data_IF_890582138044
#
_entry.id   IF_890582138044
#
_cell.length_a   1.000
_cell.length_b   1.000
_cell.length_c   1.000
_cell.angle_alpha   90.00
_cell.angle_beta   90.00
_cell.angle_gamma   90.00
#
_symmetry.space_group_name_H-M   'P 1'
#
loop_
_entity.id
_entity.type
_entity.pdbx_description
1 polymer ?
#
# COMPACT_ATOMS: atom_id res chain seq x y z
N UNK A 1 -2.68 12.16 -27.23
CA UNK A 1 -3.53 12.64 -25.92
C UNK A 1 -2.22 11.69 -24.77
N UNK A 2 -1.34 12.02 -24.26
CA UNK A 2 -1.42 11.53 -23.00
C UNK A 2 -2.52 11.15 -21.98
N UNK A 3 -2.72 9.73 -21.69
CA UNK A 3 -3.17 8.78 -20.84
C UNK A 3 -2.91 9.53 -19.55
N UNK A 4 -3.59 9.61 -18.70
CA UNK A 4 -3.71 10.25 -17.62
C UNK A 4 -3.37 9.23 -15.88
N UNK A 5 -3.49 7.77 -17.19
CA UNK A 5 -2.71 6.59 -15.99
C UNK A 5 -0.87 6.90 -16.31
N UNK A 6 -0.60 6.95 -17.72
CA UNK A 6 0.95 7.11 -18.13
C UNK A 6 1.34 8.32 -16.89
N UNK A 7 0.82 10.04 -16.87
CA UNK A 7 0.94 10.58 -15.89
C UNK A 7 1.59 10.78 -14.44
N UNK A 8 0.00 10.04 -13.97
CA UNK A 8 0.04 9.42 -12.43
C UNK A 8 1.18 8.14 -12.31
N UNK A 9 1.27 7.24 -13.19
CA UNK A 9 2.77 6.89 -13.19
C UNK A 9 4.15 7.48 -13.18
N UNK A 10 4.04 8.06 -14.48
CA UNK A 10 5.33 8.84 -14.13
C UNK A 10 5.78 9.82 -12.72
N UNK A 11 4.79 10.23 -12.22
CA UNK A 11 4.27 11.50 -10.78
C UNK A 11 4.89 10.33 -9.52
N UNK A 12 3.91 9.19 -9.81
CA UNK A 12 4.57 8.07 -8.70
C UNK A 12 5.66 7.51 -8.76
N UNK A 13 6.30 7.77 -10.05
CA UNK A 13 7.88 7.07 -10.24
C UNK A 13 9.04 8.11 -9.25
N UNK A 14 8.59 9.63 -9.85
CA UNK A 14 8.93 10.52 -9.20
C UNK A 14 8.71 10.60 -7.77
N UNK A 15 7.83 11.12 -7.99
CA UNK A 15 7.90 10.34 -5.82
C UNK A 15 8.68 9.41 -5.39
N UNK A 16 8.28 8.22 -5.39
CA UNK A 16 9.26 7.20 -4.86
C UNK A 16 10.69 7.62 -5.18
N UNK A 17 11.35 8.09 -6.25
CA UNK A 17 12.99 8.43 -6.39
C UNK A 17 12.86 9.32 -5.11
N UNK A 18 11.55 10.67 -4.99
CA UNK A 18 12.15 11.70 -4.15
C UNK A 18 12.15 11.07 -2.50
N UNK A 19 11.35 10.12 -2.17
CA UNK A 19 11.73 9.43 -0.68
C UNK A 19 12.54 8.53 -0.88
N UNK A 20 12.59 7.94 -1.68
CA UNK A 20 14.65 7.22 -1.97
C UNK A 20 15.65 8.46 -1.50
N UNK A 21 15.53 9.79 -1.93
CA UNK A 21 16.27 10.85 -2.25
C UNK A 21 16.16 11.53 -0.68
N UNK A 22 15.09 11.49 -0.27
CA UNK A 22 15.16 11.98 1.39
C UNK A 22 16.18 10.76 2.18
N UNK A 23 15.86 10.28 2.07
CA UNK A 23 16.60 8.92 3.32
C UNK A 23 18.42 9.05 2.51
N UNK A 24 18.63 9.40 1.21
CA UNK A 24 19.79 9.10 1.46
C UNK A 24 20.29 10.98 1.71
N UNK A 25 19.63 11.70 1.63
CA UNK A 25 19.87 12.66 2.14
C UNK A 25 19.83 13.22 3.16
N UNK A 26 18.96 12.94 3.86
CA UNK A 26 19.71 12.27 5.93
C UNK A 26 20.42 11.39 5.71
N UNK A 27 21.28 10.76 5.30
CA UNK A 27 22.33 10.51 6.00
C UNK A 27 23.45 10.86 5.19
N UNK A 28 23.75 11.46 4.69
CA UNK A 28 24.96 12.71 4.02
C UNK A 28 24.61 14.07 4.39
N UNK A 29 23.62 14.42 5.30
CA UNK A 29 23.27 15.59 5.99
C UNK A 29 23.78 15.80 7.07
N UNK A 30 25.48 16.58 7.49
CA UNK A 30 25.70 16.20 8.98
C UNK A 30 25.54 17.57 9.48
N UNK A 31 25.50 18.74 8.71
CA UNK A 31 25.50 20.21 8.90
C UNK A 31 24.17 20.38 10.06
N UNK A 32 24.16 21.16 10.85
CA UNK A 32 22.85 21.29 11.17
C UNK A 32 21.75 22.10 10.46
N UNK A 33 22.36 23.08 9.59
CA UNK A 33 21.86 23.97 8.25
C UNK A 33 21.18 22.91 7.21
N UNK A 34 21.26 21.78 6.79
CA UNK A 34 21.46 20.52 6.12
C UNK A 34 20.50 19.96 6.84
N UNK A 35 20.13 19.60 8.12
CA UNK A 35 18.81 19.06 8.87
C UNK A 35 17.44 18.98 8.38
N UNK A 36 17.15 20.37 7.39
CA UNK A 36 15.75 20.81 6.62
C UNK A 36 15.85 20.54 5.81
N UNK A 37 16.77 19.81 4.52
CA UNK A 37 16.39 19.63 3.48
C UNK A 37 16.04 18.51 2.93
N UNK A 38 15.82 16.88 4.07
CA UNK A 38 15.34 16.15 4.08
C UNK A 38 13.43 16.40 4.01
N UNK A 39 13.40 16.97 5.06
CA UNK A 39 12.06 17.77 5.13
C UNK A 39 11.66 18.40 3.71
N UNK A 40 12.13 19.48 3.44
CA UNK A 40 11.49 20.02 1.78
C UNK A 40 11.19 19.24 0.90
N UNK A 41 12.35 18.46 0.87
CA UNK A 41 11.99 17.19 -0.27
C UNK A 41 11.27 15.92 0.08
N UNK A 42 10.52 15.91 1.21
CA UNK A 42 9.39 14.70 1.98
C UNK A 42 8.43 15.80 1.86
N UNK A 43 7.88 16.94 1.74
CA UNK A 43 7.38 17.92 1.60
C UNK A 43 6.58 17.52 0.18
N UNK A 44 7.47 17.74 -0.55
CA UNK A 44 7.41 17.26 -2.14
C UNK A 44 7.14 16.46 -3.22
N UNK A 45 7.29 15.45 -2.15
CA UNK A 45 7.14 13.86 -2.36
C UNK A 45 5.50 13.56 -1.89
N UNK A 46 4.81 14.57 -1.01
CA UNK A 46 3.96 14.36 -0.07
C UNK A 46 3.20 15.59 -1.34
N UNK A 47 3.11 16.24 -1.60
CA UNK A 47 2.32 16.92 -2.53
C UNK A 47 2.16 16.29 -4.42
N UNK A 48 3.30 15.55 -4.62
CA UNK A 48 3.15 14.68 -5.68
C UNK A 48 1.87 13.68 -4.83
N UNK A 49 2.11 12.97 -4.24
CA UNK A 49 1.19 11.78 -3.66
C UNK A 49 -0.34 12.47 -4.09
N UNK A 50 -0.61 13.53 -3.30
CA UNK A 50 -1.76 14.26 -3.54
C UNK A 50 -2.45 13.90 -4.93
N UNK A 51 -1.38 14.75 -5.83
CA UNK A 51 -2.02 14.72 -6.92
C UNK A 51 -2.31 13.19 -7.58
N UNK A 52 -1.17 12.34 -7.26
CA UNK A 52 -1.09 10.71 -7.61
C UNK A 52 -2.14 10.00 -7.12
N UNK A 53 -2.75 10.52 -5.78
CA UNK A 53 -4.16 10.41 -5.57
C UNK A 53 -5.32 10.39 -6.24
N UNK A 54 -5.28 11.98 -6.42
CA UNK A 54 -6.26 12.81 -6.94
C UNK A 54 -6.26 11.58 -8.59
N UNK A 55 -5.69 11.80 -9.58
CA UNK A 55 -5.58 11.20 -10.51
C UNK A 55 -5.93 9.54 -10.50
N UNK A 56 -5.26 9.11 -9.19
CA UNK A 56 -5.68 7.47 -9.25
C UNK A 56 -7.13 6.96 -8.70
N UNK A 57 -7.89 7.91 -8.32
CA UNK A 57 -9.16 7.67 -8.09
C UNK A 57 -9.95 8.34 -9.33
N UNK A 58 -9.67 9.02 -9.77
CA UNK A 58 -10.49 9.05 -10.99
C UNK A 58 -10.21 8.07 -12.18
N UNK A 59 -9.13 7.71 -12.62
CA UNK A 59 -8.90 6.94 -13.21
C UNK A 59 -9.44 5.57 -13.04
N UNK A 60 -9.83 5.20 -11.57
CA UNK A 60 -10.23 3.79 -11.13
C UNK A 60 -11.41 3.94 -11.26
N UNK A 61 -12.16 4.87 -11.01
CA UNK A 61 -13.81 4.71 -10.88
C UNK A 61 -14.67 5.82 -12.03
N UNK A 62 -14.03 6.12 -12.87
CA UNK A 62 -14.87 6.81 -14.12
C UNK A 62 -14.88 6.71 -15.33
N UNK A 63 -13.47 5.49 -16.06
CA UNK A 63 -13.53 4.99 -17.22
C UNK A 63 -13.37 6.17 -18.35
N UNK A 64 -13.23 6.96 -18.22
CA UNK A 64 -13.59 8.18 -18.54
C UNK A 64 -11.72 8.55 -19.77
N UNK A 65 -10.84 7.33 -18.89
CA UNK A 65 -9.56 8.15 -19.80
C UNK A 65 -9.40 6.37 -20.53
N UNK A 66 -9.62 6.32 -22.09
CA UNK A 66 -9.88 5.40 -23.16
C UNK A 66 -9.37 4.22 -22.68
N UNK A 67 -9.96 3.01 -22.60
CA UNK A 67 -9.30 1.97 -23.13
C UNK A 67 -7.60 1.56 -22.40
N UNK A 68 -7.84 1.72 -21.12
CA UNK A 68 -6.65 0.77 -20.37
C UNK A 68 -6.70 -0.59 -20.23
N UNK A 69 -5.79 -1.11 -20.57
CA UNK A 69 -5.55 -2.76 -19.82
C UNK A 69 -6.15 -2.63 -18.94
N UNK A 70 -6.88 -3.25 -18.29
CA UNK A 70 -7.12 -4.15 -17.01
C UNK A 70 -5.33 -4.01 -16.32
N UNK A 71 -4.90 -4.35 -16.53
CA UNK A 71 -3.13 -4.34 -16.19
C UNK A 71 -2.64 -2.26 -15.63
N UNK A 72 -3.20 -1.79 -16.51
CA UNK A 72 -1.91 -0.70 -16.37
C UNK A 72 -2.72 0.16 -15.05
N UNK A 73 -3.92 -0.46 -14.86
CA UNK A 73 -4.98 0.44 -14.08
C UNK A 73 -4.54 -0.32 -12.47
N UNK A 74 -4.01 -1.27 -12.89
CA UNK A 74 -3.59 -2.38 -11.50
C UNK A 74 -2.44 -1.98 -11.26
N UNK A 75 -1.27 -1.93 -12.64
CA UNK A 75 -0.04 -1.27 -11.67
C UNK A 75 0.27 0.09 -11.18
N UNK A 76 -0.77 0.94 -11.79
CA UNK A 76 -0.93 2.25 -11.12
C UNK A 76 -1.20 2.57 -10.12
N UNK A 77 -2.37 1.88 -9.38
CA UNK A 77 -2.92 1.90 -7.95
C UNK A 77 -2.02 0.68 -7.28
N UNK A 78 -1.27 0.06 -7.66
CA UNK A 78 0.04 -0.30 -6.70
C UNK A 78 1.34 1.16 -6.57
N UNK A 79 1.61 1.76 -7.39
CA UNK A 79 2.50 2.73 -7.24
C UNK A 79 2.12 3.52 -6.38
N UNK A 80 0.92 4.38 -6.44
CA UNK A 80 0.40 4.75 -5.29
C UNK A 80 -0.13 4.05 -4.02
N UNK A 81 -0.35 2.71 -4.14
CA UNK A 81 -0.18 2.35 -2.04
C UNK A 81 1.28 2.22 -2.08
N UNK A 82 2.32 1.91 -2.30
CA UNK A 82 4.26 1.76 -2.69
C UNK A 82 4.07 3.66 -1.95
N UNK A 83 3.90 4.63 -2.86
CA UNK A 83 4.35 5.93 -2.34
C UNK A 83 3.78 6.19 -1.52
N UNK A 84 2.42 6.17 -0.94
CA UNK A 84 1.47 6.12 0.21
C UNK A 84 2.26 5.56 1.46
N UNK A 85 2.91 4.76 1.28
CA UNK A 85 3.14 4.12 2.51
C UNK A 85 4.71 4.23 2.70
N UNK A 86 4.98 4.39 1.84
CA UNK A 86 7.08 5.24 1.77
C UNK A 86 6.82 6.30 2.27
N UNK A 87 5.69 7.31 1.91
CA UNK A 87 5.77 8.71 2.52
C UNK A 87 5.37 8.73 3.98
N UNK A 88 4.12 7.74 4.20
CA UNK A 88 4.39 8.05 5.95
C UNK A 88 5.08 7.17 6.26
N UNK A 89 5.86 5.92 5.93
CA UNK A 89 7.07 5.50 6.93
C UNK A 89 8.48 6.53 6.66
N UNK A 90 9.03 7.26 5.73
CA UNK A 90 10.26 8.48 5.67
C UNK A 90 9.61 9.21 6.28
N UNK A 91 8.33 9.85 6.42
CA UNK A 91 8.24 10.90 7.80
C UNK A 91 8.95 10.39 8.90
N UNK A 92 8.85 9.04 9.74
CA UNK A 92 9.64 8.85 10.87
C UNK A 92 10.66 8.65 11.13
N UNK A 93 11.53 8.77 9.69
CA UNK A 93 12.49 8.72 9.58
C UNK A 93 13.27 9.88 9.51
N UNK A 94 12.14 10.90 9.66
CA UNK A 94 13.09 12.67 9.66
C UNK A 94 13.52 12.98 10.84
N UNK A 95 14.56 14.07 11.26
CA UNK A 95 14.64 14.63 12.32
C UNK A 95 13.98 15.02 13.07
N UNK A 96 14.13 15.33 14.10
CA UNK A 96 12.82 16.18 15.01
C UNK A 96 11.82 15.12 15.50
N UNK A 97 11.52 14.19 14.79
CA UNK A 97 10.41 13.01 15.49
C UNK A 97 10.64 12.31 16.71
N UNK A 98 9.66 12.59 17.49
CA UNK A 98 10.08 12.10 18.52
C UNK A 98 9.79 10.55 18.17
N UNK A 99 9.81 9.39 19.28
CA UNK A 99 9.77 7.48 19.12
C UNK A 99 8.23 7.39 19.74
N UNK A 100 7.71 8.49 20.57
CA UNK A 100 6.51 8.19 19.93
C UNK A 100 5.30 8.14 18.93
N UNK A 101 5.65 9.52 17.91
CA UNK A 101 5.23 9.52 16.67
C UNK A 101 5.57 8.38 15.85
N UNK A 102 6.84 8.40 15.76
CA UNK A 102 7.18 7.30 15.33
C UNK A 102 6.49 5.78 15.54
N UNK A 103 6.51 5.40 16.89
CA UNK A 103 5.61 4.15 17.05
C UNK A 103 3.91 4.69 16.51
N UNK A 104 3.22 5.96 16.33
CA UNK A 104 2.24 5.64 15.62
C UNK A 104 2.07 5.28 14.49
N UNK A 105 3.04 6.42 13.68
CA UNK A 105 3.33 6.06 12.01
C UNK A 105 4.16 4.39 12.06
N UNK A 106 4.46 3.71 12.30
CA UNK A 106 4.54 1.89 12.42
C UNK A 106 3.07 1.43 12.24
N UNK A 107 2.36 1.98 13.35
CA UNK A 107 1.03 0.85 13.70
C UNK A 107 0.01 1.64 12.51
N UNK A 108 0.49 2.57 12.05
CA UNK A 108 -0.42 3.36 10.78
C UNK A 108 -0.21 2.80 9.29
N UNK A 109 1.31 2.54 9.50
CA UNK A 109 1.10 1.74 8.05
C UNK A 109 1.52 0.07 8.41
N UNK A 110 1.41 -0.60 9.58
CA UNK A 110 0.76 -2.07 9.72
C UNK A 110 -0.66 -2.08 9.35
N UNK A 111 -1.64 -1.33 9.80
CA UNK A 111 -3.10 -1.39 9.23
C UNK A 111 -2.93 -1.25 8.45
N UNK A 112 -2.27 -0.22 7.43
CA UNK A 112 -2.56 -0.55 6.29
C UNK A 112 -2.11 -1.76 5.02
N UNK A 113 -0.99 -2.35 5.82
CA UNK A 113 -0.12 -3.59 5.44
C UNK A 113 -1.60 -4.61 5.33
N UNK A 114 -2.10 -4.85 6.98
CA UNK A 114 -3.21 -5.92 7.29
C UNK A 114 -4.51 -5.53 6.57
N UNK A 115 -4.81 -4.48 6.12
CA UNK A 115 -5.98 -3.98 5.35
C UNK A 115 -5.71 -4.50 3.79
N UNK A 116 -4.68 -4.41 3.53
CA UNK A 116 -4.89 -5.02 1.98
C UNK A 116 -4.26 -6.29 2.21
N UNK A 117 -3.94 -7.15 3.04
CA UNK A 117 -3.74 -8.45 2.85
C UNK A 117 -5.57 -8.92 2.83
N UNK A 118 -6.09 -8.01 4.05
CA UNK A 118 -7.57 -8.81 4.31
C UNK A 118 -8.31 -8.40 2.64
N UNK A 119 -8.01 -7.32 1.84
CA UNK A 119 -8.51 -7.60 0.79
C UNK A 119 -8.15 -8.15 -0.39
N UNK A 120 -6.94 -8.48 -0.50
CA UNK A 120 -6.14 -9.87 -1.40
C UNK A 120 -7.18 -10.79 -0.82
N UNK A 121 -6.84 -11.72 0.16
CA UNK A 121 -7.68 -12.75 0.50
C UNK A 121 -8.96 -12.64 0.31
N UNK A 122 -10.38 -11.44 0.65
CA UNK A 122 -11.25 -11.23 0.36
C UNK A 122 -11.25 -11.46 -1.36
N UNK A 123 -10.76 -11.04 -1.93
CA UNK A 123 -11.02 -10.72 -3.41
C UNK A 123 -10.75 -12.19 -3.86
N UNK A 124 -9.81 -13.20 -3.33
CA UNK A 124 -9.71 -14.40 -4.18
C UNK A 124 -10.91 -15.72 -4.02
N UNK A 125 -11.77 -15.65 -2.23
CA UNK A 125 -11.99 -16.34 -1.74
C UNK A 125 -13.56 -15.90 -2.21
N UNK A 126 -13.83 -14.27 -2.53
CA UNK A 126 -15.21 -13.83 -2.11
C UNK A 126 -16.25 -14.52 -3.54
N UNK A 127 -15.91 -15.14 -4.29
CA UNK A 127 -16.60 -15.97 -5.08
C UNK A 127 -17.32 -17.42 -5.02
N UNK A 128 -16.48 -17.95 -4.04
CA UNK A 128 -16.55 -19.20 -3.30
C UNK A 128 -17.37 -18.81 -2.02
N UNK A 129 -17.15 -17.75 -1.25
CA UNK A 129 -18.22 -17.44 -0.13
C UNK A 129 -19.71 -16.82 -1.06
N UNK A 130 -19.70 -16.29 -2.00
CA UNK A 130 -21.32 -15.84 -2.48
C UNK A 130 -22.27 -17.16 -3.50
N UNK A 131 -21.02 -18.44 -3.63
CA UNK A 131 -21.85 -19.36 -3.99
C UNK A 131 -23.09 -19.66 -3.45
N UNK A 132 -23.95 -19.17 -3.95
CA UNK A 132 -25.20 -19.72 -2.52
C UNK A 132 -26.80 -18.86 -3.44
N UNK A 133 -26.93 -19.44 -4.49
CA UNK A 133 -28.35 -19.26 -5.34
C UNK A 133 -29.89 -19.43 -4.72
N UNK A 134 -29.86 -20.48 -4.18
CA UNK A 134 -30.87 -21.25 -3.77
C UNK A 134 -31.74 -20.86 -2.64
N UNK A 135 -33.29 -20.80 -2.00
CA UNK A 135 -33.80 -20.15 -1.05
C UNK A 135 -33.74 -21.22 0.08
N UNK A 136 -33.05 -21.15 0.80
CA UNK A 136 -32.69 -22.07 2.03
C UNK A 136 -30.69 -22.26 1.85
N UNK A 137 -30.27 -21.60 0.93
CA UNK A 137 -28.90 -22.27 1.69
C UNK A 137 -28.34 -19.80 1.88
N UNK A 138 -28.96 -19.32 2.33
CA UNK A 138 -28.78 -17.95 3.14
C UNK A 138 -27.84 -18.52 4.08
N UNK A 139 -28.44 -19.72 5.16
CA UNK A 139 -27.84 -19.87 5.96
C UNK A 139 -26.23 -20.70 6.24
N UNK A 140 -26.39 -21.41 5.09
CA UNK A 140 -25.16 -21.60 4.98
C UNK A 140 -23.71 -20.80 4.26
N UNK A 141 -24.53 -20.10 3.56
CA UNK A 141 -23.93 -18.66 2.97
C UNK A 141 -23.34 -17.77 4.21
N UNK A 142 -23.82 -17.85 5.20
CA UNK A 142 -23.96 -16.89 6.55
C UNK A 142 -22.50 -17.86 7.36
N UNK A 143 -23.18 -19.36 7.33
CA UNK A 143 -21.76 -20.02 7.78
C UNK A 143 -20.53 -19.97 7.63
N UNK A 144 -20.23 -20.09 5.82
CA UNK A 144 -19.47 -19.80 5.08
C UNK A 144 -18.46 -18.60 5.45
N UNK A 145 -19.58 -17.55 5.23
CA UNK A 145 -18.73 -16.15 5.88
C UNK A 145 -18.48 -15.63 7.11
N UNK A 146 -18.75 -16.66 7.97
CA UNK A 146 -18.62 -16.31 9.76
C UNK A 146 -17.52 -16.97 9.68
N UNK A 147 -17.08 -18.55 9.09
CA UNK A 147 -15.96 -19.27 9.05
C UNK A 147 -14.57 -18.70 8.59
N UNK A 148 -15.11 -18.15 6.67
CA UNK A 148 -14.01 -17.33 6.79
C UNK A 148 -13.46 -15.91 7.46
N UNK A 149 -14.35 -15.27 7.75
CA UNK A 149 -13.70 -13.74 8.70
C UNK A 149 -13.46 -14.27 9.78
N UNK A 150 -13.94 -15.39 10.48
CA UNK A 150 -12.99 -15.72 11.81
C UNK A 150 -11.58 -15.96 11.33
N UNK A 151 -11.12 -17.30 10.13
CA UNK A 151 -9.88 -17.23 9.44
C UNK A 151 -9.30 -16.05 8.80
N UNK A 152 -9.77 -15.10 8.62
CA UNK A 152 -9.22 -13.49 7.65
C UNK A 152 -8.73 -13.12 9.32
N UNK A 153 -9.71 -13.19 10.67
CA UNK A 153 -9.53 -12.29 11.73
C UNK A 153 -8.13 -13.02 12.31
N UNK A 154 -7.60 -14.17 12.48
CA UNK A 154 -6.64 -15.16 13.18
C UNK A 154 -5.33 -14.66 11.95
N UNK A 155 -5.94 -14.32 10.39
CA UNK A 155 -3.84 -13.74 9.99
C UNK A 155 -3.98 -12.55 9.97
N UNK A 156 -5.00 -11.66 10.34
CA UNK A 156 -4.67 -10.29 10.65
C UNK A 156 -4.36 -9.99 11.67
N UNK A 157 -4.88 -10.69 12.75
CA UNK A 157 -4.33 -10.98 14.01
C UNK A 157 -2.56 -11.30 14.57
N UNK A 158 -2.38 -12.47 13.58
CA UNK A 158 -0.90 -13.20 13.57
C UNK A 158 0.05 -11.74 12.56
N UNK A 159 -0.49 -11.31 11.66
CA UNK A 159 0.50 -10.19 11.33
C UNK A 159 0.62 -9.07 11.81
N UNK A 160 -0.22 -8.57 12.58
CA UNK A 160 -0.25 -7.59 13.22
C UNK A 160 0.82 -8.26 15.12
N UNK A 161 0.62 -9.26 15.21
CA UNK A 161 1.75 -9.63 16.36
C UNK A 161 3.29 -10.04 15.43
N UNK A 162 3.22 -10.31 14.25
CA UNK A 162 4.71 -10.42 13.83
C UNK A 162 5.34 -8.90 13.42
N UNK A 163 4.45 -8.06 12.80
CA UNK A 163 5.04 -7.26 12.72
C UNK A 163 5.18 -6.25 13.98
N UNK A 164 4.74 -6.59 14.90
CA UNK A 164 4.37 -5.75 16.52
C UNK A 164 5.70 -6.33 17.14
N UNK A 165 5.91 -7.46 16.81
CA UNK A 165 7.27 -8.05 16.99
C UNK A 165 8.76 -7.80 16.46
N UNK A 166 8.78 -7.62 15.26
CA UNK A 166 10.10 -7.02 14.25
C UNK A 166 10.00 -5.59 14.95
N UNK A 167 9.38 -5.10 15.63
CA UNK A 167 9.77 -3.34 16.15
C UNK A 167 9.88 -3.78 17.69
N UNK A 168 9.76 -4.24 18.26
CA UNK A 168 10.12 -4.26 19.67
C UNK A 168 11.41 -5.62 19.44
N UNK A 169 12.02 -6.32 18.62
CA UNK A 169 13.35 -7.24 18.50
C UNK A 169 13.93 -6.26 18.15
N UNK A 170 13.78 -5.48 16.68
CA UNK A 170 14.82 -4.71 16.54
C UNK A 170 15.08 -3.33 16.92
N UNK A 171 14.47 -2.69 18.36
CA UNK A 171 14.36 -1.54 19.02
C UNK A 171 14.53 -0.26 18.06
N UNK A 172 14.69 0.13 16.77
CA UNK A 172 15.13 0.79 15.66
C UNK A 172 13.60 0.73 14.84
N UNK A 173 13.34 1.89 14.61
CA UNK A 173 12.08 2.25 13.92
C UNK A 173 12.82 2.26 12.16
N UNK A 174 13.78 2.83 11.91
CA UNK A 174 14.88 2.60 10.53
C UNK A 174 14.54 1.08 10.47
N UNK A 175 14.88 0.13 11.12
CA UNK A 175 15.13 -1.17 10.69
C UNK A 175 13.55 -1.79 10.47
N UNK A 176 12.14 -1.30 11.57
CA UNK A 176 11.47 -1.97 11.47
C UNK A 176 10.78 -1.03 9.96
N UNK A 177 10.66 0.12 9.80
CA UNK A 177 9.91 0.73 8.89
C UNK A 177 10.63 0.31 7.36
N UNK A 178 11.98 -0.36 7.10
CA UNK A 178 12.68 -0.97 5.96
C UNK A 178 12.01 -2.46 5.86
N UNK A 179 11.32 -3.26 6.91
CA UNK A 179 11.01 -4.36 6.73
C UNK A 179 9.75 -4.61 6.37
N UNK A 180 9.12 -3.81 7.01
CA UNK A 180 7.14 -2.87 7.02
C UNK A 180 7.06 -2.92 5.50
N UNK A 181 7.99 -2.18 4.96
CA UNK A 181 7.95 -1.60 3.19
C UNK A 181 8.45 -2.70 2.74
N UNK A 182 9.31 -3.57 3.18
CA UNK A 182 10.27 -4.17 2.36
C UNK A 182 8.87 -5.53 1.83
N UNK A 183 8.29 -5.66 3.11
CA UNK A 183 7.06 -6.86 2.95
C UNK A 183 6.21 -6.32 1.99
N UNK A 184 5.43 -4.86 2.12
CA UNK A 184 4.45 -4.55 1.56
C UNK A 184 4.90 -4.63 -0.31
N UNK A 185 5.99 -3.93 -0.35
CA UNK A 185 6.56 -4.63 -2.16
C UNK A 185 6.56 -5.85 -2.49
N UNK A 186 6.80 -6.49 -1.41
CA UNK A 186 6.92 -8.21 -2.12
C UNK A 186 5.66 -8.75 -2.21
N UNK A 187 4.61 -8.14 -1.24
CA UNK A 187 2.79 -8.32 -1.18
C UNK A 187 2.78 -8.13 -2.44
N UNK A 188 2.79 -6.71 -2.91
CA UNK A 188 2.52 -6.03 -3.87
C UNK A 188 2.82 -7.06 -5.51
N UNK A 189 4.23 -7.35 -5.58
CA UNK A 189 4.29 -7.63 -6.44
C UNK A 189 3.97 -9.57 -6.80
N UNK A 190 3.79 -9.92 -5.60
CA UNK A 190 2.77 -11.12 -5.50
C UNK A 190 1.43 -11.25 -5.95
N UNK A 191 0.88 -10.21 -5.79
CA UNK A 191 -0.45 -10.03 -6.06
C UNK A 191 -0.41 -9.82 -7.80
N UNK A 192 0.51 -8.94 -8.30
CA UNK A 192 0.50 -8.54 -9.49
C UNK A 192 1.10 -10.34 -10.63
N UNK A 193 1.80 -10.72 -9.93
CA UNK A 193 2.11 -12.10 -10.50
C UNK A 193 0.81 -12.95 -10.79
N UNK A 194 -0.23 -13.06 -9.04
CA UNK A 194 -0.99 -13.65 -8.95
C UNK A 194 -2.53 -13.61 -9.83
N UNK A 195 -2.78 -12.08 -10.12
CA UNK A 195 -3.64 -11.53 -10.92
C UNK A 195 -3.32 -11.13 -12.27
N UNK A 196 -2.41 -11.01 -12.80
CA UNK A 196 -1.92 -10.80 -14.12
C UNK A 196 -2.38 -11.94 -14.86
N UNK A 197 -2.30 -13.78 -14.33
CA UNK A 197 -2.34 -14.81 -14.73
C UNK A 197 -3.92 -15.11 -15.07
N UNK A 198 -4.78 -14.18 -14.22
CA UNK A 198 -6.16 -13.99 -14.47
C UNK A 198 -6.72 -13.11 -15.75
N UNK A 199 -6.44 -13.49 -16.87
CA UNK A 199 -6.61 -12.29 -17.86
C UNK A 199 -8.33 -12.45 -17.85
N UNK A 200 -9.16 -11.74 -17.22
CA UNK A 200 -10.67 -11.38 -17.43
C UNK A 200 -10.97 -10.46 -19.09
N UNK A 201 -11.47 -11.67 -19.95
CA UNK A 201 -12.10 -11.14 -20.93
C UNK A 201 -12.66 -9.66 -20.87
N UNK A 202 -12.29 -8.59 -21.81
CA UNK A 202 -12.46 -7.15 -21.38
C UNK A 202 -13.75 -6.80 -22.37
N UNK A 203 -14.52 -7.41 -21.97
CA UNK A 203 -16.37 -6.89 -22.61
C UNK A 203 -16.49 -8.04 -23.98
N UNK A 204 -17.41 -8.42 -23.39
CA UNK A 204 -18.50 -8.52 -25.06
C UNK A 204 -19.52 -7.66 -25.10
#
# INVERSE_FOLDING_TARGET
MVRLTTVGNFLSGIGLTLLAFTIVVKVIATQPEQVLYPLFIWLIALGMLAVVLIISVINTFTEMTGFVHPDDKMMSNMLVYVMALGTLLVYGLLDGIDTTVQGYLYNMGTMIVIAYIFLFIFNFYGSRIAEGTEQGQVKEMTSRFMLVSLVLGIIMAGANLLFNWILTATASYTLSAGFLFGFAILLVFLMVIFLGRRYEPVGE
#
